data_IF_794023114704
#
_entry.id   IF_794023114704
#
_cell.length_a   1.000
_cell.length_b   1.000
_cell.length_c   1.000
_cell.angle_alpha   90.00
_cell.angle_beta   90.00
_cell.angle_gamma   90.00
#
_symmetry.space_group_name_H-M   'P 1'
#
loop_
_entity.id
_entity.type
_entity.pdbx_description
1 polymer ?
#
# COMPACT_ATOMS: atom_id res chain seq x y z
N UNK A 1 36.71 29.11 39.51
CA UNK A 1 35.19 29.67 39.40
C UNK A 1 35.28 30.11 37.81
N UNK A 2 34.62 29.27 36.91
CA UNK A 2 34.53 29.77 35.52
C UNK A 2 33.23 29.06 34.80
N UNK A 3 32.27 29.56 34.52
CA UNK A 3 31.14 29.08 34.40
C UNK A 3 30.34 30.40 33.25
N UNK A 4 30.59 30.26 31.84
CA UNK A 4 29.51 30.33 31.01
C UNK A 4 29.95 30.27 29.96
N UNK A 5 29.00 29.75 28.86
CA UNK A 5 28.04 29.48 28.79
C UNK A 5 27.63 28.39 27.40
N UNK A 6 27.22 27.22 27.37
CA UNK A 6 26.85 26.11 26.45
C UNK A 6 26.06 26.91 25.94
N UNK A 7 26.57 26.29 24.15
CA UNK A 7 25.42 27.52 23.25
C UNK A 7 24.06 26.30 23.01
N UNK A 8 22.66 26.39 23.66
CA UNK A 8 21.77 26.64 22.80
C UNK A 8 21.60 26.55 21.86
N UNK A 9 22.16 26.02 20.67
CA UNK A 9 21.50 25.94 19.46
C UNK A 9 20.09 24.76 19.62
N UNK A 10 19.01 25.94 19.59
CA UNK A 10 17.78 25.27 19.35
C UNK A 10 17.42 24.77 17.98
N UNK A 11 17.33 23.67 17.89
CA UNK A 11 16.93 22.31 16.72
C UNK A 11 15.46 22.87 16.66
N UNK A 12 14.88 23.77 15.94
CA UNK A 12 13.51 24.31 15.81
C UNK A 12 12.74 23.22 14.92
N UNK A 13 12.59 21.40 15.63
CA UNK A 13 11.94 20.88 15.07
C UNK A 13 10.03 21.12 14.90
N UNK A 14 10.18 22.11 13.76
CA UNK A 14 9.12 22.40 13.07
C UNK A 14 8.73 20.85 12.63
N UNK A 15 8.08 20.41 13.65
CA UNK A 15 6.88 19.42 13.37
C UNK A 15 5.70 19.45 12.73
N UNK A 16 5.79 19.71 11.21
CA UNK A 16 4.69 19.57 10.60
C UNK A 16 4.01 19.09 10.82
N UNK A 17 2.84 19.74 11.54
CA UNK A 17 1.28 18.70 11.68
C UNK A 17 0.68 18.56 10.15
N UNK A 18 0.84 17.40 9.55
CA UNK A 18 0.19 16.70 8.46
C UNK A 18 -1.11 16.90 8.40
N UNK A 19 -1.79 18.42 7.84
CA UNK A 19 -3.62 18.55 8.13
C UNK A 19 -4.09 17.14 7.36
N UNK A 20 -4.91 16.01 8.69
CA UNK A 20 -5.20 14.85 8.28
C UNK A 20 -6.34 14.98 7.54
N UNK A 21 -6.73 15.84 6.64
CA UNK A 21 -8.18 16.41 5.76
C UNK A 21 -7.86 15.28 4.72
N UNK A 22 -9.11 13.97 5.05
CA UNK A 22 -9.36 12.98 4.13
C UNK A 22 -10.03 14.15 3.12
N UNK A 23 -9.19 14.64 1.92
CA UNK A 23 -9.61 14.36 0.83
C UNK A 23 -9.94 13.20 0.19
N UNK A 24 -11.65 13.37 -0.42
CA UNK A 24 -11.82 12.00 -0.95
C UNK A 24 -10.95 11.83 -1.77
N UNK A 25 -10.51 10.17 -1.60
CA UNK A 25 -9.80 9.58 -2.26
C UNK A 25 -10.31 8.75 -3.40
N UNK A 26 -10.18 8.89 -4.87
CA UNK A 26 -11.09 8.74 -5.96
C UNK A 26 -10.96 7.07 -5.80
N UNK A 27 -10.54 6.41 -4.66
CA UNK A 27 -10.34 5.07 -5.24
C UNK A 27 -11.62 4.17 -4.68
N UNK A 28 -12.86 4.68 -4.17
CA UNK A 28 -13.76 4.19 -4.46
C UNK A 28 -15.14 4.89 -4.13
N UNK A 29 -15.21 4.20 -4.93
CA UNK A 29 -17.02 4.43 -6.05
C UNK A 29 -16.74 3.63 -7.34
N UNK A 30 -15.73 2.09 -7.22
CA UNK A 30 -16.09 1.34 -8.22
C UNK A 30 -17.02 0.18 -7.68
N UNK A 31 -18.71 0.08 -7.92
CA UNK A 31 -19.71 -0.71 -7.92
C UNK A 31 -18.61 -2.22 -7.87
N UNK A 32 -18.19 -3.11 -6.87
CA UNK A 32 -17.54 -3.88 -6.90
C UNK A 32 -19.03 -5.33 -7.98
N UNK A 33 -18.61 -6.12 -8.46
CA UNK A 33 -19.27 -6.98 -8.88
C UNK A 33 -19.18 -8.02 -8.52
N UNK A 34 -20.32 -9.37 -8.13
CA UNK A 34 -20.24 -10.30 -7.14
C UNK A 34 -18.67 -10.94 -7.77
N UNK A 35 -18.41 -11.07 -8.71
CA UNK A 35 -16.62 -11.24 -9.07
C UNK A 35 -15.83 -10.77 -8.34
N UNK A 36 -15.79 -9.46 -8.41
CA UNK A 36 -14.84 -9.01 -7.99
C UNK A 36 -14.46 -8.90 -5.93
N UNK A 37 -15.58 -8.75 -5.75
CA UNK A 37 -15.83 -9.42 -4.00
C UNK A 37 -15.31 -10.53 -3.51
N UNK A 38 -15.90 -11.45 -4.63
CA UNK A 38 -14.95 -12.73 -4.43
C UNK A 38 -13.54 -13.04 -4.53
N UNK A 39 -13.18 -12.30 -5.63
CA UNK A 39 -11.78 -12.08 -5.81
C UNK A 39 -10.74 -11.10 -4.91
N UNK A 40 -11.39 -10.29 -4.18
CA UNK A 40 -10.53 -9.62 -3.02
C UNK A 40 -10.86 -10.52 -1.76
N UNK A 41 -12.17 -11.12 -1.74
CA UNK A 41 -11.94 -12.42 -0.46
C UNK A 41 -10.60 -12.97 -0.72
N UNK A 42 -10.54 -13.90 -1.84
CA UNK A 42 -9.83 -14.59 -2.05
C UNK A 42 -8.16 -14.31 -2.20
N UNK A 43 -8.03 -12.73 -2.64
CA UNK A 43 -6.74 -12.38 -1.96
C UNK A 43 -6.39 -12.19 -1.01
N UNK A 44 -7.22 -11.29 0.06
CA UNK A 44 -6.80 -11.70 1.27
C UNK A 44 -6.65 -12.61 1.71
N UNK A 45 -7.59 -13.94 1.30
CA UNK A 45 -7.33 -15.46 1.64
C UNK A 45 -5.74 -15.69 1.28
N UNK A 46 -5.83 -15.63 0.38
CA UNK A 46 -4.09 -16.65 0.07
C UNK A 46 -3.06 -15.70 -0.13
N UNK A 47 -2.79 -14.78 0.42
CA UNK A 47 -1.83 -14.07 0.64
C UNK A 47 -1.44 -13.79 2.27
N UNK A 48 -2.51 -14.71 3.16
CA UNK A 48 -2.42 -14.85 4.42
C UNK A 48 -1.35 -15.67 4.84
N UNK A 49 -0.40 -15.65 5.97
CA UNK A 49 0.45 -17.24 5.95
C UNK A 49 -0.03 -18.19 6.55
N UNK A 50 -1.78 -18.05 7.20
CA UNK A 50 -2.67 -19.13 7.65
C UNK A 50 -2.90 -19.78 6.69
N UNK A 51 -3.24 -19.29 5.49
CA UNK A 51 -3.69 -20.38 4.16
C UNK A 51 -2.42 -20.87 3.48
N UNK A 52 -1.42 -20.47 3.60
CA UNK A 52 -0.14 -21.45 3.06
C UNK A 52 -0.17 -22.71 4.57
N UNK A 53 -0.09 -22.59 5.90
CA UNK A 53 -0.04 -23.41 6.67
C UNK A 53 -1.75 -24.42 6.93
N UNK A 54 -3.04 -24.06 6.46
CA UNK A 54 -3.83 -24.79 6.00
C UNK A 54 -3.86 -25.91 4.78
N UNK A 55 -3.16 -25.41 3.82
CA UNK A 55 -2.94 -25.92 2.46
C UNK A 55 -1.89 -26.61 2.81
N UNK A 56 -0.66 -26.87 3.60
CA UNK A 56 0.49 -27.94 4.08
C UNK A 56 -0.60 -28.70 4.75
N UNK A 57 -0.71 -28.54 5.88
CA UNK A 57 -1.65 -29.81 6.97
C UNK A 57 -2.32 -30.38 6.02
N UNK A 58 -3.03 -30.29 5.14
CA UNK A 58 -4.22 -30.39 3.93
C UNK A 58 -3.27 -31.80 3.10
N UNK A 59 -2.62 -31.31 2.72
CA UNK A 59 -1.65 -31.96 1.74
C UNK A 59 -0.80 -33.31 2.77
N UNK A 60 -0.24 -32.88 4.05
CA UNK A 60 0.16 -33.67 5.09
C UNK A 60 -0.86 -34.74 5.34
N UNK A 61 -2.31 -34.54 5.37
CA UNK A 61 -3.13 -35.30 5.64
C UNK A 61 -3.96 -36.61 4.61
N UNK A 62 -3.76 -35.59 3.34
CA UNK A 62 -3.88 -36.22 2.01
C UNK A 62 -2.81 -37.48 1.81
N UNK A 63 -1.77 -37.14 1.79
CA UNK A 63 -0.63 -37.64 1.80
C UNK A 63 -0.71 -38.88 2.86
N UNK A 64 -0.79 -38.44 4.13
CA UNK A 64 -0.84 -40.09 5.13
C UNK A 64 -2.36 -40.78 4.46
N UNK A 65 -3.29 -40.60 4.20
CA UNK A 65 -4.32 -41.07 3.95
C UNK A 65 -4.24 -42.11 2.93
N UNK A 66 -3.42 -41.51 1.67
CA UNK A 66 -3.31 -42.49 0.73
C UNK A 66 -2.28 -43.50 1.05
N UNK A 67 -1.15 -43.08 2.09
CA UNK A 67 -0.36 -43.97 2.59
C UNK A 67 -0.79 -45.19 3.37
N UNK A 68 -2.35 -44.82 4.27
CA UNK A 68 -2.88 -45.81 5.02
C UNK A 68 -3.80 -46.82 3.67
N UNK A 69 -4.15 -46.34 2.77
CA UNK A 69 -5.10 -46.85 2.01
C UNK A 69 -4.14 -47.68 1.04
N UNK A 70 -2.90 -47.60 0.95
CA UNK A 70 -1.44 -48.44 -0.02
C UNK A 70 -1.63 -49.37 0.39
N UNK A 71 -1.69 -49.76 2.26
CA UNK A 71 -2.04 -51.46 3.01
C UNK A 71 -3.17 -51.46 2.83
N UNK A 72 -3.81 -51.51 2.64
CA UNK A 72 -5.33 -52.21 2.11
C UNK A 72 -5.73 -52.74 0.49
N UNK A 73 -5.32 -51.29 0.16
CA UNK A 73 -5.48 -51.66 -1.43
C UNK A 73 -4.74 -50.60 -2.35
N UNK A 74 -4.04 -50.71 -3.05
CA UNK A 74 -3.40 -49.41 -3.73
C UNK A 74 -4.27 -48.72 -4.95
N UNK A 75 -5.07 -47.97 -4.33
CA UNK A 75 -5.66 -47.16 -4.88
C UNK A 75 -5.13 -45.92 -5.83
N UNK A 76 -3.86 -45.48 -5.32
CA UNK A 76 -2.89 -44.83 -6.35
C UNK A 76 -1.25 -45.17 -5.62
N UNK A 77 -0.79 -46.00 -6.38
CA UNK A 77 0.71 -46.41 -6.34
C UNK A 77 1.80 -45.50 -6.24
N UNK A 78 3.19 -45.53 -5.92
CA UNK A 78 4.09 -44.81 -6.08
C UNK A 78 4.33 -44.42 -7.65
N UNK A 79 4.44 -43.52 -8.25
CA UNK A 79 4.44 -41.78 -8.34
C UNK A 79 3.16 -41.22 -8.27
N UNK A 80 2.51 -40.93 -6.67
CA UNK A 80 0.76 -40.57 -6.80
C UNK A 80 0.51 -39.81 -7.71
N UNK A 81 0.18 -40.25 -8.79
CA UNK A 81 -0.20 -39.69 -10.01
C UNK A 81 -1.23 -38.45 -9.60
N UNK A 82 -2.70 -38.97 -8.94
CA UNK A 82 -3.19 -38.52 -9.21
C UNK A 82 -3.13 -36.48 -8.26
N UNK A 83 -2.44 -37.30 -7.73
CA UNK A 83 -1.89 -35.83 -6.64
C UNK A 83 -0.73 -34.92 -7.46
N UNK A 84 -0.03 -35.54 -8.37
CA UNK A 84 0.58 -34.71 -9.36
C UNK A 84 0.39 -34.21 -10.02
N UNK A 85 -1.10 -34.49 -10.70
CA UNK A 85 -2.17 -34.29 -11.53
C UNK A 85 -2.73 -33.08 -11.34
N UNK A 86 -2.89 -33.14 -9.94
CA UNK A 86 -3.90 -32.41 -9.48
C UNK A 86 -3.04 -30.94 -8.89
N UNK A 87 -1.71 -30.54 -8.49
CA UNK A 87 -1.17 -30.15 -8.05
C UNK A 87 -0.69 -28.95 -9.06
N UNK A 88 -0.26 -29.95 -10.55
CA UNK A 88 0.04 -29.66 -11.72
C UNK A 88 -1.11 -27.98 -11.81
N UNK A 89 -2.25 -28.97 -11.93
CA UNK A 89 -3.25 -27.55 -12.37
C UNK A 89 -3.39 -26.48 -11.27
N UNK A 90 -3.25 -27.04 -9.76
CA UNK A 90 -3.49 -25.79 -9.35
C UNK A 90 -2.49 -24.82 -9.78
N UNK A 91 -1.16 -24.89 -9.90
CA UNK A 91 -0.25 -24.22 -10.03
C UNK A 91 -0.14 -23.61 -11.45
N UNK A 92 -0.93 -24.41 -12.51
CA UNK A 92 -1.26 -23.65 -13.47
C UNK A 92 -2.39 -22.27 -13.16
N UNK A 93 -3.25 -22.59 -12.88
CA UNK A 93 -3.76 -21.65 -12.55
C UNK A 93 -3.39 -20.38 -11.58
N UNK A 94 -2.46 -20.38 -10.89
CA UNK A 94 -1.86 -19.92 -10.06
C UNK A 94 -1.17 -18.42 -10.54
N UNK A 95 -0.62 -18.72 -11.70
CA UNK A 95 -0.25 -17.71 -12.38
C UNK A 95 -0.95 -16.84 -13.05
N UNK A 96 -1.68 -16.87 -13.69
CA UNK A 96 -3.14 -16.03 -13.57
C UNK A 96 -3.82 -15.39 -12.84
N UNK A 97 -3.68 -15.99 -11.69
CA UNK A 97 -4.54 -15.12 -11.30
C UNK A 97 -3.75 -14.46 -9.84
N UNK A 98 -2.48 -14.83 -10.32
CA UNK A 98 -1.16 -13.92 -9.34
C UNK A 98 -1.14 -12.70 -10.38
N UNK A 99 -1.40 -12.65 -11.32
CA UNK A 99 -1.24 -11.46 -12.60
C UNK A 99 -2.02 -10.81 -12.62
N UNK A 100 -3.82 -11.18 -12.41
CA UNK A 100 -5.21 -10.69 -12.42
C UNK A 100 -4.75 -9.30 -10.99
N UNK A 101 -4.76 -10.33 -9.79
CA UNK A 101 -3.90 -9.50 -8.82
C UNK A 101 -3.55 -8.20 -9.05
N UNK A 102 -2.24 -9.11 -9.59
CA UNK A 102 -1.04 -7.52 -9.14
C UNK A 102 -1.27 -6.53 -10.39
N UNK A 103 -1.95 -7.05 -11.71
CA UNK A 103 -2.67 -5.80 -12.77
C UNK A 103 -2.97 -4.61 -12.03
N UNK A 104 -4.22 -5.68 -11.24
CA UNK A 104 -5.14 -4.71 -9.99
C UNK A 104 -4.27 -3.82 -9.11
N UNK A 105 -3.55 -3.82 -8.74
CA UNK A 105 -2.88 -3.30 -7.47
C UNK A 105 -2.13 -2.26 -8.38
N UNK A 106 -1.11 -2.67 -9.03
CA UNK A 106 -0.37 -1.51 -10.04
C UNK A 106 -1.52 -0.51 -10.87
N UNK A 107 -2.74 -1.28 -11.34
CA UNK A 107 -3.52 0.24 -11.42
C UNK A 107 -3.90 0.85 -10.09
N UNK A 108 -3.97 0.14 -8.64
CA UNK A 108 -4.31 1.40 -7.58
C UNK A 108 -3.35 2.50 -7.62
N UNK A 109 -2.11 1.23 -7.50
CA UNK A 109 -0.97 2.33 -7.12
C UNK A 109 -0.63 3.51 -8.26
N UNK A 110 -1.21 2.89 -9.51
CA UNK A 110 -0.45 4.14 -10.75
C UNK A 110 -1.80 5.46 -10.28
N UNK A 111 -2.74 5.12 -9.79
CA UNK A 111 -3.92 6.51 -9.51
C UNK A 111 -3.63 6.71 -8.51
N UNK A 112 -2.99 6.33 -7.39
CA UNK A 112 -2.73 6.84 -6.44
C UNK A 112 -1.13 7.93 -6.35
N UNK A 113 -0.54 7.42 -7.21
CA UNK A 113 0.86 8.33 -7.47
C UNK A 113 0.51 9.44 -8.14
N UNK A 114 -0.89 9.35 -9.21
CA UNK A 114 -0.84 10.42 -10.08
C UNK A 114 -1.85 11.62 -9.39
N UNK A 115 -2.68 11.25 -8.45
CA UNK A 115 -2.99 12.03 -7.18
C UNK A 115 -2.22 12.64 -6.43
N UNK A 116 -1.35 11.99 -5.72
CA UNK A 116 -0.60 12.33 -4.96
C UNK A 116 0.59 13.54 -5.20
N UNK A 117 0.97 13.17 -6.94
CA UNK A 117 1.87 14.19 -7.69
C UNK A 117 0.57 15.85 -7.74
N UNK A 118 -0.58 15.63 -8.07
CA UNK A 118 -1.33 16.66 -8.31
C UNK A 118 -1.72 17.39 -6.99
N UNK A 119 -2.02 16.67 -5.49
CA UNK A 119 -2.33 17.52 -4.46
C UNK A 119 -0.57 18.51 -4.29
N UNK A 120 0.65 17.93 -4.52
CA UNK A 120 1.56 18.16 -4.85
C UNK A 120 2.16 19.47 -5.31
N UNK A 121 1.91 19.69 -6.51
CA UNK A 121 1.53 20.69 -7.88
C UNK A 121 0.29 21.48 -7.12
N UNK A 122 -0.41 21.39 -6.47
CA UNK A 122 -1.55 22.46 -5.98
C UNK A 122 -0.59 22.44 -4.44
N UNK A 123 -0.20 22.33 -3.86
CA UNK A 123 0.44 22.83 -2.12
C UNK A 123 1.24 23.72 -3.08
N UNK A 124 2.25 23.50 -4.07
CA UNK A 124 3.84 24.48 -4.57
C UNK A 124 2.99 25.66 -5.02
N UNK A 125 2.05 25.77 -5.83
CA UNK A 125 1.36 26.69 -6.17
C UNK A 125 0.67 27.38 -5.39
N UNK A 126 0.22 27.21 -3.98
CA UNK A 126 -0.20 27.72 -3.25
C UNK A 126 1.03 28.56 -2.51
N UNK A 127 1.79 27.78 -2.25
CA UNK A 127 3.51 28.05 -1.33
C UNK A 127 3.38 29.54 -2.08
N UNK A 128 3.36 29.53 -3.25
CA UNK A 128 3.85 30.57 -4.53
C UNK A 128 3.45 31.65 -4.59
N UNK A 129 1.98 31.45 -4.05
CA UNK A 129 0.76 32.36 -3.99
C UNK A 129 1.44 32.78 -2.79
N UNK A 130 0.97 32.62 -1.63
CA UNK A 130 1.67 32.78 -0.17
C UNK A 130 2.55 33.86 0.20
N UNK A 131 3.79 33.31 -0.77
CA UNK A 131 5.30 33.92 -1.11
C UNK A 131 5.41 35.68 -1.33
N UNK A 132 4.34 35.39 -2.63
CA UNK A 132 3.98 36.46 -3.40
C UNK A 132 3.52 37.27 -2.62
N UNK A 133 2.47 37.37 -1.57
CA UNK A 133 1.71 38.03 -0.79
C UNK A 133 2.62 38.33 0.30
N UNK A 134 3.32 37.92 0.71
CA UNK A 134 4.11 38.04 1.98
C UNK A 134 5.32 39.42 1.35
N UNK A 135 5.39 39.15 0.29
CA UNK A 135 6.56 39.69 -0.67
C UNK A 135 5.43 41.27 -0.77
N UNK A 136 5.03 41.26 -1.30
CA UNK A 136 3.82 42.41 -1.11
C UNK A 136 3.39 43.21 0.12
N UNK A 137 3.15 42.81 1.45
CA UNK A 137 3.08 42.96 2.39
C UNK A 137 3.90 43.69 3.14
N UNK A 138 5.11 43.15 2.79
CA UNK A 138 6.80 43.29 3.11
C UNK A 138 6.86 45.06 2.53
N UNK A 139 6.97 44.68 0.80
CA UNK A 139 6.86 46.33 0.06
C UNK A 139 6.04 47.36 0.83
N UNK A 140 4.64 47.14 1.51
CA UNK A 140 3.98 48.17 1.72
C UNK A 140 4.45 48.90 2.97
N UNK A 141 5.13 47.81 4.05
CA UNK A 141 5.63 48.19 5.51
C UNK A 141 6.53 49.28 5.10
N UNK A 142 7.54 49.08 3.88
CA UNK A 142 8.52 49.82 4.02
C UNK A 142 7.95 51.25 3.45
N UNK A 143 7.05 50.98 1.98
CA UNK A 143 6.59 52.13 1.74
C UNK A 143 6.10 53.11 2.77
N UNK A 144 5.21 52.46 3.82
CA UNK A 144 5.16 53.85 4.52
C UNK A 144 5.96 53.67 5.83
N UNK A 145 6.59 53.01 5.84
CA UNK A 145 7.82 53.22 6.99
C UNK A 145 8.39 54.46 6.00
N UNK A 146 8.85 54.56 5.07
CA UNK A 146 9.35 55.34 4.30
C UNK A 146 8.71 56.94 4.04
N UNK A 147 7.37 56.62 4.04
CA UNK A 147 6.17 58.27 4.30
C UNK A 147 6.72 58.38 5.60
N UNK A 148 6.49 58.03 7.01
CA UNK A 148 6.65 58.54 8.26
C UNK A 148 7.86 58.83 8.56
N UNK A 149 9.09 59.02 7.92
CA UNK A 149 9.93 59.40 7.85
C UNK A 149 10.61 60.41 7.67
N UNK A 150 9.94 60.65 6.66
CA UNK A 150 9.69 62.00 5.62
C UNK A 150 8.84 63.08 6.86
#
# INVERSE_FOLDING_TARGET
MAKKKSTKNGSNDNHYHHPTKHHNHPVFRQRLTLGQKAADGVAKFGGSWKFIGLFALYLIIWMGMNAWLLTKSPFDPFPFILLNLTLSCLAAIQAPVILMTQNRQAERDRIDAKYDHAVNRKAEREIRIIQKDMDKITRHILELKRKTIK
#
